data_IF_734861104586
#
_entry.id   IF_734861104586
#
_cell.length_a   1.000
_cell.length_b   1.000
_cell.length_c   1.000
_cell.angle_alpha   90.00
_cell.angle_beta   90.00
_cell.angle_gamma   90.00
#
_symmetry.space_group_name_H-M   'P 1'
#
loop_
_entity.id
_entity.type
_entity.pdbx_description
1 polymer ?
#
# COMPACT_ATOMS: atom_id res chain seq x y z
N UNK A 1 16.82 -9.46 -20.99
CA UNK A 1 17.16 -8.61 -21.52
C UNK A 1 17.30 -8.80 -22.57
N UNK A 2 16.86 -7.79 -23.69
CA UNK A 2 16.26 -7.75 -24.88
C UNK A 2 16.04 -6.32 -25.51
N UNK A 3 15.48 -6.48 -27.02
CA UNK A 3 15.46 -5.38 -27.90
C UNK A 3 16.38 -4.49 -27.36
N UNK A 4 17.75 -4.10 -27.61
CA UNK A 4 18.28 -2.72 -27.63
C UNK A 4 18.39 -2.13 -26.27
N UNK A 5 18.38 -2.72 -24.86
CA UNK A 5 18.40 -1.94 -23.59
C UNK A 5 19.79 -1.46 -23.23
N UNK A 6 20.31 -0.26 -22.63
CA UNK A 6 21.45 0.22 -22.60
C UNK A 6 21.69 0.51 -20.84
N UNK A 7 22.43 -0.12 -20.30
CA UNK A 7 23.09 -0.25 -19.39
C UNK A 7 23.95 -0.20 -18.43
N UNK A 8 24.09 1.11 -17.80
CA UNK A 8 25.64 1.50 -17.04
C UNK A 8 25.57 1.36 -15.86
N UNK A 9 26.87 1.09 -15.34
CA UNK A 9 26.70 1.21 -13.93
C UNK A 9 25.62 0.61 -13.12
N UNK A 10 24.48 -0.63 -13.76
CA UNK A 10 23.18 -0.60 -13.14
C UNK A 10 23.61 -2.60 -12.46
N UNK A 11 22.85 -2.41 -11.23
CA UNK A 11 22.46 -3.77 -10.72
C UNK A 11 21.28 -4.24 -11.21
N UNK A 12 21.10 -5.63 -11.88
CA UNK A 12 19.98 -6.26 -12.24
C UNK A 12 19.58 -7.41 -11.06
N UNK A 13 18.34 -7.53 -10.47
CA UNK A 13 17.90 -8.72 -9.89
C UNK A 13 17.15 -9.56 -10.14
N UNK A 14 16.38 -10.36 -9.50
CA UNK A 14 16.08 -11.27 -10.25
C UNK A 14 14.47 -11.36 -10.98
N UNK A 15 14.19 -11.76 -12.34
CA UNK A 15 13.56 -11.25 -12.63
C UNK A 15 12.96 -10.27 -13.35
N UNK A 16 13.80 -9.46 -13.54
CA UNK A 16 13.72 -8.18 -14.01
C UNK A 16 13.44 -8.36 -15.62
N UNK A 17 13.04 -7.42 -16.53
CA UNK A 17 12.28 -7.54 -17.47
C UNK A 17 12.64 -6.11 -18.02
N UNK A 18 14.35 -5.74 -18.69
CA UNK A 18 14.76 -4.64 -19.16
C UNK A 18 14.89 -4.27 -20.31
N UNK A 19 13.99 -3.89 -21.64
CA UNK A 19 13.97 -4.05 -23.25
C UNK A 19 13.41 -2.74 -23.80
N UNK A 20 13.38 -3.13 -24.95
CA UNK A 20 12.60 -2.05 -25.96
C UNK A 20 13.40 -0.71 -25.60
N UNK A 21 14.67 -0.66 -26.24
CA UNK A 21 15.64 0.64 -25.87
C UNK A 21 15.85 1.52 -24.62
N UNK A 22 15.22 0.53 -23.49
CA UNK A 22 15.23 0.87 -22.54
C UNK A 22 16.26 1.85 -21.94
N UNK A 23 16.75 2.56 -21.64
CA UNK A 23 18.16 3.36 -20.69
C UNK A 23 17.96 3.15 -19.59
N UNK A 24 19.21 2.84 -18.56
CA UNK A 24 19.63 3.21 -17.57
C UNK A 24 20.87 3.48 -17.19
N UNK A 25 21.28 4.45 -15.79
CA UNK A 25 22.56 4.59 -15.67
C UNK A 25 22.67 4.64 -14.31
N UNK A 26 23.77 3.82 -13.62
CA UNK A 26 23.75 4.19 -12.29
C UNK A 26 22.66 4.06 -10.79
N UNK A 27 21.91 2.54 -11.45
CA UNK A 27 20.35 2.25 -10.99
C UNK A 27 20.81 0.75 -10.43
N UNK A 28 19.55 0.53 -9.65
CA UNK A 28 19.47 -0.73 -8.70
C UNK A 28 18.23 -1.38 -9.32
N UNK A 29 18.18 -2.07 -9.84
CA UNK A 29 16.88 -2.97 -9.78
C UNK A 29 16.69 -4.30 -9.62
N UNK A 30 15.71 -4.30 -8.07
CA UNK A 30 15.23 -5.32 -7.82
C UNK A 30 13.71 -6.37 -8.50
N UNK A 31 13.89 -7.79 -7.43
CA UNK A 31 13.41 -8.34 -7.89
C UNK A 31 11.67 -7.97 -8.99
N UNK A 32 11.38 -8.78 -9.83
CA UNK A 32 10.62 -8.42 -10.86
C UNK A 32 10.26 -6.89 -11.37
N UNK A 33 10.86 -6.00 -11.53
CA UNK A 33 11.24 -4.60 -12.08
C UNK A 33 11.03 -4.44 -13.26
N UNK A 34 10.41 -3.93 -13.85
CA UNK A 34 10.05 -4.10 -15.98
C UNK A 34 10.45 -2.89 -16.31
N UNK A 35 11.11 -2.34 -17.32
CA UNK A 35 11.48 -0.90 -17.56
C UNK A 35 11.43 -1.48 -19.38
N UNK A 36 10.19 -0.55 -20.23
CA UNK A 36 10.78 -0.59 -21.35
C UNK A 36 10.20 1.19 -21.67
N UNK A 37 10.96 1.55 -22.55
CA UNK A 37 10.79 2.67 -23.39
C UNK A 37 11.18 3.66 -23.14
N UNK A 38 11.56 3.97 -21.69
CA UNK A 38 12.08 5.12 -21.36
C UNK A 38 13.57 5.23 -20.58
N UNK A 39 13.68 6.01 -20.00
CA UNK A 39 14.85 6.00 -19.23
C UNK A 39 14.91 5.91 -17.30
N UNK A 40 16.29 5.19 -16.91
CA UNK A 40 16.37 5.84 -15.81
C UNK A 40 17.50 6.08 -15.44
N UNK A 41 18.27 6.91 -14.03
CA UNK A 41 19.21 7.46 -13.89
C UNK A 41 19.15 7.61 -12.28
N UNK A 42 20.52 7.02 -11.37
CA UNK A 42 20.46 6.89 -10.18
C UNK A 42 18.86 6.72 -9.81
N UNK A 43 18.36 5.25 -9.91
CA UNK A 43 17.41 5.56 -8.91
C UNK A 43 17.87 3.48 -8.25
N UNK A 44 16.86 4.10 -6.86
CA UNK A 44 16.30 2.76 -5.97
C UNK A 44 14.96 2.03 -6.70
N UNK A 45 15.16 1.14 -7.36
CA UNK A 45 13.68 0.41 -7.59
C UNK A 45 13.82 -0.69 -6.99
N UNK A 46 12.84 -0.50 -6.28
CA UNK A 46 12.73 -1.67 -5.21
C UNK A 46 11.89 -2.36 -6.15
N UNK A 47 11.15 -3.76 -5.63
CA UNK A 47 10.30 -5.19 -6.02
C UNK A 47 9.56 -4.46 -6.91
N UNK A 48 8.79 -4.88 -8.55
CA UNK A 48 7.67 -4.73 -9.03
C UNK A 48 7.71 -2.97 -9.09
N UNK A 49 8.88 -1.69 -9.69
CA UNK A 49 8.67 -0.94 -10.15
C UNK A 49 8.60 -1.18 -11.90
N UNK A 50 7.83 -0.48 -12.50
CA UNK A 50 7.54 -0.57 -13.43
C UNK A 50 7.26 0.44 -14.69
N UNK A 51 8.03 0.61 -15.78
CA UNK A 51 7.57 1.61 -16.42
C UNK A 51 7.46 1.08 -17.73
N UNK A 52 6.30 1.12 -18.84
CA UNK A 52 6.40 0.40 -19.97
C UNK A 52 6.22 1.34 -21.17
N UNK A 53 6.19 2.45 -21.03
CA UNK A 53 5.52 3.72 -22.10
C UNK A 53 6.54 4.81 -22.59
N UNK A 54 6.64 5.32 -23.26
CA UNK A 54 7.85 6.09 -24.17
C UNK A 54 7.82 7.07 -23.01
N UNK A 55 8.78 7.61 -23.12
CA UNK A 55 8.67 9.28 -22.35
C UNK A 55 9.08 9.42 -20.90
N UNK A 56 8.90 8.26 -19.88
CA UNK A 56 9.25 8.03 -18.83
C UNK A 56 10.47 8.05 -18.61
N UNK A 57 10.80 8.99 -17.19
CA UNK A 57 12.02 8.89 -17.00
C UNK A 57 11.98 9.09 -15.62
N UNK A 58 12.59 7.90 -14.97
CA UNK A 58 12.83 7.70 -13.36
C UNK A 58 14.47 8.30 -12.93
N UNK A 59 14.38 9.43 -11.93
CA UNK A 59 15.56 9.71 -11.86
C UNK A 59 15.75 10.35 -10.24
N UNK A 60 16.51 9.89 -9.82
CA UNK A 60 17.39 10.41 -8.44
C UNK A 60 16.17 10.12 -7.70
N UNK A 61 15.91 8.77 -7.59
CA UNK A 61 14.24 8.35 -6.77
C UNK A 61 14.84 6.67 -6.54
N UNK A 62 14.15 6.90 -5.35
CA UNK A 62 13.44 5.78 -4.37
C UNK A 62 12.31 5.33 -4.61
N UNK A 63 12.15 3.86 -5.33
CA UNK A 63 10.69 3.67 -6.11
C UNK A 63 10.44 1.78 -5.45
N UNK A 64 8.99 1.20 -5.07
CA UNK A 64 8.58 0.14 -5.05
C UNK A 64 7.45 -0.07 -5.18
N UNK A 65 7.15 -0.79 -5.70
CA UNK A 65 5.92 -1.25 -6.17
C UNK A 65 5.32 -0.53 -7.20
N UNK A 66 6.03 0.45 -7.83
CA UNK A 66 5.77 1.78 -8.50
C UNK A 66 5.42 1.64 -9.94
N UNK A 67 3.65 1.89 -10.57
CA UNK A 67 3.34 2.07 -11.67
C UNK A 67 3.39 3.62 -12.27
N UNK A 68 4.92 3.82 -13.26
CA UNK A 68 4.53 4.73 -13.95
C UNK A 68 4.11 4.94 -15.43
N UNK A 69 3.10 6.10 -15.29
CA UNK A 69 2.14 6.59 -16.39
C UNK A 69 3.24 6.54 -17.52
N UNK A 70 2.40 6.81 -18.55
CA UNK A 70 3.14 7.66 -19.78
C UNK A 70 3.34 8.68 -19.74
N UNK A 71 4.44 8.99 -20.12
CA UNK A 71 5.17 10.34 -20.45
C UNK A 71 5.28 10.56 -18.68
N UNK A 72 5.84 9.77 -17.47
CA UNK A 72 6.23 10.48 -16.10
C UNK A 72 7.30 10.62 -16.06
N UNK A 73 7.70 12.39 -15.40
CA UNK A 73 9.03 12.41 -15.73
C UNK A 73 9.22 13.72 -14.16
N UNK A 74 10.41 13.26 -13.69
CA UNK A 74 10.94 14.17 -12.97
C UNK A 74 12.32 14.89 -13.05
N UNK A 75 12.65 15.98 -12.25
CA UNK A 75 13.58 16.77 -12.00
C UNK A 75 14.18 16.69 -10.88
N UNK A 76 15.58 16.51 -10.90
CA UNK A 76 16.25 17.04 -9.33
C UNK A 76 17.08 18.48 -9.51
N UNK A 77 16.85 19.54 -10.45
CA UNK A 77 17.44 20.60 -10.65
C UNK A 77 17.47 21.54 -10.04
N UNK A 78 17.99 21.38 -8.07
CA UNK A 78 17.96 22.40 -7.55
C UNK A 78 19.18 23.50 -7.44
N UNK A 79 19.26 24.76 -8.34
CA UNK A 79 20.35 25.06 -8.71
C UNK A 79 20.89 25.90 -7.35
N UNK A 80 19.90 26.11 -5.88
CA UNK A 80 20.75 26.41 -4.61
C UNK A 80 21.22 25.26 -3.99
N UNK A 81 20.79 23.91 -4.06
CA UNK A 81 21.33 22.99 -2.71
C UNK A 81 22.22 22.17 -3.32
N UNK A 82 23.17 22.00 -4.97
CA UNK A 82 23.56 21.25 -5.47
C UNK A 82 22.65 19.89 -6.13
N UNK A 83 23.69 18.64 -6.45
CA UNK A 83 22.87 17.38 -6.96
C UNK A 83 22.72 16.68 -5.96
N UNK A 84 22.34 17.28 -4.80
CA UNK A 84 21.86 16.05 -4.00
C UNK A 84 20.04 15.99 -3.47
N UNK A 85 19.46 16.12 -4.42
CA UNK A 85 18.15 15.72 -3.70
C UNK A 85 17.16 14.51 -4.77
N UNK A 86 16.99 13.48 -3.66
CA UNK A 86 15.94 12.64 -4.20
C UNK A 86 14.65 12.75 -3.63
N UNK A 87 13.87 12.10 -4.76
CA UNK A 87 12.87 11.75 -4.26
C UNK A 87 12.30 10.44 -3.84
N UNK A 88 11.44 10.28 -3.33
CA UNK A 88 10.59 8.66 -2.74
C UNK A 88 9.19 8.82 -2.82
N UNK A 89 9.12 7.44 -3.70
CA UNK A 89 7.76 7.10 -4.25
C UNK A 89 7.28 5.65 -3.08
N UNK A 90 7.12 5.97 -2.08
CA UNK A 90 6.89 4.31 -1.10
C UNK A 90 5.92 3.57 -1.86
N UNK A 91 6.48 2.12 -1.30
CA UNK A 91 5.75 1.10 -2.42
C UNK A 91 3.96 1.27 -2.42
N UNK A 92 3.74 0.93 -4.02
CA UNK A 92 2.23 0.89 -4.26
C UNK A 92 1.94 2.20 -4.90
N UNK A 93 3.12 3.43 -5.01
CA UNK A 93 2.81 4.53 -6.00
C UNK A 93 2.47 4.63 -7.16
N UNK A 94 1.69 5.10 -7.41
CA UNK A 94 1.58 5.16 -9.01
C UNK A 94 1.63 6.63 -9.53
N UNK A 95 1.96 6.86 -10.80
CA UNK A 95 1.86 7.95 -11.38
C UNK A 95 0.64 7.80 -12.95
N UNK A 96 -0.40 8.94 -12.43
CA UNK A 96 -1.02 8.97 -14.06
C UNK A 96 -0.39 9.31 -15.31
N UNK A 97 -0.53 9.57 -16.46
CA UNK A 97 0.21 9.45 -17.63
C UNK A 97 0.49 11.52 -17.14
N UNK A 98 1.35 11.69 -17.91
CA UNK A 98 2.27 13.24 -18.35
C UNK A 98 2.14 13.83 -16.50
N UNK A 99 2.29 13.26 -15.51
CA UNK A 99 3.02 13.21 -14.43
C UNK A 99 4.35 14.00 -14.27
N UNK A 100 4.40 14.96 -13.54
CA UNK A 100 5.88 15.51 -13.27
C UNK A 100 5.74 15.60 -11.47
N UNK A 101 7.18 15.45 -11.16
CA UNK A 101 7.57 15.88 -9.55
C UNK A 101 8.88 16.26 -9.74
N UNK A 102 8.55 17.50 -9.08
CA UNK A 102 10.36 18.24 -9.07
C UNK A 102 10.66 17.53 -6.84
N UNK A 103 12.54 17.36 -7.29
CA UNK A 103 12.68 16.77 -5.57
C UNK A 103 13.15 18.08 -5.59
N UNK A 104 13.14 17.99 -4.11
CA UNK A 104 12.78 16.51 -3.06
C UNK A 104 11.43 16.41 -3.11
N UNK A 105 11.13 15.39 -2.91
CA UNK A 105 9.52 15.00 -2.62
C UNK A 105 9.04 13.51 -2.12
N UNK A 106 8.23 13.95 -1.02
CA UNK A 106 7.62 12.11 -0.90
C UNK A 106 6.47 11.71 -0.81
N UNK A 107 6.38 10.60 -1.45
CA UNK A 107 4.98 10.47 -1.81
C UNK A 107 4.54 9.03 -1.10
N UNK A 108 3.26 8.97 0.08
CA UNK A 108 2.92 8.10 1.02
C UNK A 108 2.48 7.14 -0.08
N UNK A 109 3.05 5.98 0.75
CA UNK A 109 2.46 4.45 0.38
C UNK A 109 0.93 4.72 -0.45
N UNK A 110 1.06 3.27 -1.68
CA UNK A 110 -0.09 3.35 -2.47
C UNK A 110 -0.88 4.61 -2.58
N UNK A 111 0.02 5.86 -2.87
CA UNK A 111 -0.76 7.00 -3.48
C UNK A 111 -1.22 7.18 -4.80
N UNK A 112 -1.64 7.98 -5.47
CA UNK A 112 -1.95 8.28 -6.78
C UNK A 112 -0.91 9.42 -7.04
N UNK A 113 -0.73 10.05 -7.98
CA UNK A 113 -0.03 11.25 -8.25
C UNK A 113 -0.17 11.73 -9.88
N UNK A 114 -1.26 12.83 -10.18
CA UNK A 114 -1.87 13.13 -11.04
C UNK A 114 -1.39 14.80 -11.18
N UNK A 115 -0.79 15.08 -12.52
CA UNK A 115 -0.26 16.21 -12.98
C UNK A 115 0.70 16.47 -12.40
N UNK A 116 1.28 17.77 -12.28
CA UNK A 116 2.29 18.67 -11.95
C UNK A 116 2.47 19.08 -10.79
N UNK A 117 3.91 18.68 -10.18
CA UNK A 117 3.68 18.49 -8.40
C UNK A 117 4.99 19.06 -8.48
N UNK A 118 5.19 21.05 -7.88
CA UNK A 118 6.75 21.54 -7.82
C UNK A 118 6.96 21.87 -6.57
N UNK A 119 5.75 21.63 -5.89
CA UNK A 119 6.20 22.68 -4.20
C UNK A 119 6.45 21.50 -3.31
N UNK A 120 7.86 20.51 -3.35
CA UNK A 120 8.64 19.13 -2.40
C UNK A 120 7.41 19.05 -1.66
N UNK A 121 6.62 18.56 -1.56
CA UNK A 121 5.69 18.24 -1.01
C UNK A 121 6.08 16.67 0.07
N UNK A 122 5.84 17.00 0.96
CA UNK A 122 5.92 14.77 1.87
C UNK A 122 4.50 14.92 2.67
N UNK A 123 4.17 13.80 2.04
CA UNK A 123 2.70 13.17 2.21
C UNK A 123 3.45 11.78 2.62
N UNK A 124 4.38 11.14 2.95
CA UNK A 124 4.83 10.09 3.55
C UNK A 124 3.54 9.22 4.76
N UNK A 125 3.21 10.36 5.54
CA UNK A 125 2.24 10.34 6.76
C UNK A 125 0.74 10.26 6.34
N UNK A 126 0.37 10.16 5.20
CA UNK A 126 -0.82 10.29 4.42
C UNK A 126 -0.68 9.30 3.54
N UNK A 127 -0.66 7.93 3.82
CA UNK A 127 -0.75 6.90 2.83
C UNK A 127 -1.71 6.58 2.04
N UNK A 128 -2.34 6.03 1.16
CA UNK A 128 -3.55 5.60 -0.44
C UNK A 128 -4.01 7.32 -0.41
N UNK A 129 -3.16 7.91 -0.50
CA UNK A 129 -3.93 10.01 -1.01
C UNK A 129 -3.77 9.47 -2.71
N UNK A 130 -4.64 10.82 -2.94
CA UNK A 130 -4.39 11.54 -4.56
C UNK A 130 -4.02 12.54 -4.15
N UNK A 131 -3.10 13.07 -4.72
CA UNK A 131 -2.12 13.95 -5.36
C UNK A 131 -2.69 14.78 -6.54
N UNK A 132 -3.55 15.88 -6.76
CA UNK A 132 -3.93 15.93 -7.95
C UNK A 132 -3.40 17.36 -7.76
N UNK A 133 -3.20 18.07 -9.09
CA UNK A 133 -2.71 19.18 -9.64
C UNK A 133 -3.73 19.74 -9.98
N UNK A 134 -4.35 20.79 -9.87
CA UNK A 134 -5.18 21.91 -10.09
C UNK A 134 -4.97 23.70 -10.09
N UNK A 135 -4.67 24.51 -11.58
CA UNK A 135 -3.98 25.57 -11.30
C UNK A 135 -3.06 25.76 -10.49
N UNK A 136 -1.85 24.86 -10.22
CA UNK A 136 -0.19 25.02 -10.03
C UNK A 136 -0.58 24.91 -8.03
N UNK A 137 -1.81 24.20 -8.06
CA UNK A 137 -1.80 23.92 -6.45
C UNK A 137 -1.95 22.32 -6.49
N UNK A 138 -1.47 21.57 -5.69
CA UNK A 138 -1.23 20.47 -5.70
C UNK A 138 -2.51 20.16 -4.03
N UNK A 139 -3.59 19.26 -4.35
CA UNK A 139 -4.83 19.22 -3.28
C UNK A 139 -4.63 17.33 -3.32
N UNK A 140 -4.47 17.36 -2.21
CA UNK A 140 -4.58 15.76 -1.48
C UNK A 140 -6.08 15.36 -0.76
N UNK A 141 -5.75 14.20 -1.49
CA UNK A 141 -7.13 13.69 -1.32
C UNK A 141 -7.47 12.56 -0.70
N UNK A 142 -7.18 12.50 1.42
CA UNK A 142 -6.42 11.37 2.07
C UNK A 142 -7.09 9.62 1.95
N UNK A 143 -6.79 8.85 1.89
CA UNK A 143 -6.98 7.20 1.96
C UNK A 143 -8.34 7.21 1.30
N UNK A 144 -8.04 8.13 0.02
CA UNK A 144 -9.37 7.70 -1.16
C UNK A 144 -8.87 6.49 -2.40
N UNK A 145 -7.65 6.42 -1.96
CA UNK A 145 -7.48 4.86 -2.70
C UNK A 145 -7.61 3.55 -1.99
N UNK A 146 -7.92 3.64 -0.83
CA UNK A 146 -8.24 2.19 -0.34
C UNK A 146 -9.71 1.51 -0.80
N UNK A 147 -10.37 2.41 -0.99
CA UNK A 147 -11.75 2.10 -1.99
C UNK A 147 -11.36 1.98 -3.34
N UNK A 148 -10.24 2.02 -4.26
CA UNK A 148 -9.85 1.46 -5.36
C UNK A 148 -9.70 0.31 -6.30
N UNK A 149 -10.75 0.22 -7.08
CA UNK A 149 -10.46 -1.41 -7.61
C UNK A 149 -9.05 -1.54 -8.27
N UNK A 150 -8.36 -0.45 -8.29
CA UNK A 150 -6.68 -0.49 -9.34
C UNK A 150 -6.19 -0.95 -8.73
N UNK A 151 -6.26 -0.29 -6.87
CA UNK A 151 -4.94 -0.88 -5.74
C UNK A 151 -5.28 -2.05 -5.98
N UNK A 152 -6.58 -2.44 -5.61
CA UNK A 152 -6.59 -4.17 -4.63
C UNK A 152 -6.84 -4.99 -6.11
N UNK A 153 -6.60 -4.95 -6.94
CA UNK A 153 -6.14 -5.44 -8.30
C UNK A 153 -4.69 -5.27 -8.60
N UNK A 154 -4.05 -4.31 -8.42
CA UNK A 154 -2.57 -4.55 -8.51
C UNK A 154 -1.98 -5.65 -7.06
N UNK A 155 -2.59 -5.23 -5.74
CA UNK A 155 -1.87 -5.88 -4.73
C UNK A 155 -2.20 -7.67 -4.70
N UNK A 156 -3.15 -7.84 -5.70
CA UNK A 156 -3.49 -9.47 -6.31
C UNK A 156 -2.39 -10.18 -7.32
N UNK A 157 -2.35 -8.78 -7.92
CA UNK A 157 -1.44 -9.28 -9.45
C UNK A 157 -0.06 -9.35 -8.69
N UNK A 158 0.74 -8.75 -7.78
CA UNK A 158 1.93 -9.17 -7.80
C UNK A 158 2.30 -10.41 -7.39
N UNK A 159 1.99 -11.24 -6.60
CA UNK A 159 2.78 -12.43 -6.34
C UNK A 159 1.80 -13.75 -7.12
N UNK A 160 1.20 -13.39 -7.93
CA UNK A 160 0.82 -14.24 -9.29
C UNK A 160 1.68 -14.07 -10.50
N UNK A 161 2.73 -12.58 -10.60
CA UNK A 161 3.61 -12.05 -11.30
C UNK A 161 4.95 -12.35 -10.69
N UNK A 162 4.94 -12.86 -9.96
CA UNK A 162 6.32 -13.25 -9.06
C UNK A 162 6.47 -14.39 -10.47
N UNK A 163 7.90 -13.40 -11.27
CA UNK A 163 8.43 -14.92 -12.39
C UNK A 163 9.85 -15.26 -12.03
N UNK A 164 10.14 -14.83 -10.42
CA UNK A 164 11.81 -15.82 -9.94
C UNK A 164 11.19 -16.89 -9.74
N UNK A 165 12.27 -17.94 -10.67
CA UNK A 165 12.36 -19.43 -10.84
C UNK A 165 13.46 -20.07 -10.35
N UNK A 166 14.13 -19.33 -9.67
CA UNK A 166 15.21 -19.36 -8.67
C UNK A 166 14.65 -20.27 -7.62
N UNK A 167 15.43 -21.53 -6.82
CA UNK A 167 14.97 -21.81 -5.30
C UNK A 167 15.46 -21.25 -5.07
N UNK A 168 16.75 -20.12 -4.83
CA UNK A 168 17.52 -19.62 -3.81
C UNK A 168 16.91 -17.63 -4.03
N UNK A 169 15.80 -17.32 -2.91
CA UNK A 169 14.95 -16.48 -3.38
C UNK A 169 15.66 -15.08 -2.37
N UNK A 170 16.69 -14.48 -3.13
CA UNK A 170 17.59 -12.84 -2.46
C UNK A 170 16.81 -12.04 -1.65
N UNK A 171 15.67 -11.99 -2.82
CA UNK A 171 14.27 -10.89 -1.96
C UNK A 171 13.38 -11.19 -0.98
N UNK A 172 13.87 -10.55 0.12
CA UNK A 172 12.44 -10.77 0.55
C UNK A 172 11.01 -9.78 0.60
N UNK A 173 9.75 -10.64 -0.17
CA UNK A 173 8.98 -9.51 -0.01
C UNK A 173 7.52 -9.89 0.54
N UNK A 174 6.89 -8.86 1.29
CA UNK A 174 5.62 -8.80 1.62
C UNK A 174 4.59 -7.96 0.77
N UNK A 175 3.50 -8.66 0.61
CA UNK A 175 2.50 -8.24 -0.56
C UNK A 175 1.30 -7.53 0.17
N UNK A 176 1.15 -8.22 1.61
CA UNK A 176 0.16 -7.02 2.35
C UNK A 176 -0.31 -5.51 1.79
N UNK A 177 -1.08 -5.37 1.48
CA UNK A 177 -1.64 -3.92 1.54
C UNK A 177 -1.85 -2.95 2.81
N UNK A 178 -2.80 -3.94 3.83
CA UNK A 178 -2.66 -3.49 5.38
C UNK A 178 -1.95 -4.33 5.68
N UNK A 179 -0.72 -3.54 6.87
CA UNK A 179 0.67 -3.98 7.38
C UNK A 179 0.57 -3.12 8.31
N UNK A 180 1.53 -3.35 9.18
CA UNK A 180 2.12 -2.53 10.17
C UNK A 180 2.77 -1.54 10.36
N UNK A 181 3.37 -1.51 8.62
CA UNK A 181 4.04 -0.28 8.30
C UNK A 181 3.06 0.87 7.83
N UNK A 182 1.72 0.36 6.87
CA UNK A 182 0.96 0.80 6.29
C UNK A 182 -0.17 1.80 6.95
N UNK A 183 -0.54 0.60 8.26
CA UNK A 183 -0.88 0.93 9.11
C UNK A 183 -1.03 2.20 10.30
N UNK A 184 0.72 2.18 10.94
CA UNK A 184 1.10 3.28 11.50
C UNK A 184 1.03 4.28 11.03
N UNK A 185 0.93 4.50 9.89
CA UNK A 185 0.86 6.29 8.97
C UNK A 185 -0.16 5.87 9.30
N UNK A 186 -1.47 5.24 8.92
CA UNK A 186 -2.95 5.59 9.05
C UNK A 186 -3.52 6.24 10.48
N UNK A 187 -2.64 5.64 11.68
CA UNK A 187 -2.84 6.44 12.88
C UNK A 187 -2.12 7.53 12.71
N UNK A 188 -0.93 7.79 12.14
CA UNK A 188 -0.26 9.00 12.01
C UNK A 188 -1.22 10.10 11.53
N UNK A 189 -1.19 9.27 10.04
CA UNK A 189 -2.16 10.49 9.19
C UNK A 189 -3.14 11.14 10.00
N UNK A 190 -4.19 9.63 10.42
CA UNK A 190 -5.64 10.19 11.27
C UNK A 190 -5.45 11.35 12.41
N UNK A 191 -4.45 11.64 12.66
CA UNK A 191 -4.64 12.09 13.96
C UNK A 191 -4.00 13.69 13.62
N UNK A 192 -2.71 13.91 12.49
CA UNK A 192 -2.57 15.12 11.69
C UNK A 192 -3.96 15.60 11.33
N UNK A 193 -4.93 14.80 10.37
CA UNK A 193 -6.32 15.11 9.83
C UNK A 193 -7.34 15.79 10.69
N UNK A 194 -7.04 15.22 12.21
CA UNK A 194 -7.79 15.52 13.41
C UNK A 194 -7.60 16.65 13.76
N UNK A 195 -5.69 16.93 13.92
CA UNK A 195 -5.10 18.20 14.20
C UNK A 195 -5.15 19.56 13.50
N UNK A 196 -5.23 18.89 11.76
CA UNK A 196 -5.36 20.62 11.19
C UNK A 196 -6.68 20.65 10.85
N UNK A 197 -8.10 19.95 11.66
CA UNK A 197 -9.41 20.26 11.53
C UNK A 197 -9.22 21.12 12.88
N UNK A 198 -9.18 20.48 13.99
CA UNK A 198 -8.91 21.28 15.30
C UNK A 198 -7.93 22.33 15.10
N UNK A 199 -7.23 23.12 14.53
CA UNK A 199 -6.24 23.94 14.85
C UNK A 199 -7.15 25.21 13.77
N UNK A 200 -7.03 24.65 12.54
CA UNK A 200 -8.00 25.89 11.48
C UNK A 200 -9.22 25.67 11.60
N UNK A 201 -10.05 25.36 12.67
CA UNK A 201 -11.37 25.68 12.61
C UNK A 201 -12.17 24.43 12.00
N UNK A 202 -13.13 23.79 12.69
CA UNK A 202 -13.99 22.92 12.00
C UNK A 202 -14.84 22.96 10.64
N UNK A 203 -15.05 24.36 10.30
CA UNK A 203 -15.68 25.16 9.72
C UNK A 203 -14.73 25.75 8.70
N UNK A 204 -13.45 25.40 8.27
CA UNK A 204 -12.50 25.76 7.43
C UNK A 204 -12.60 25.16 6.27
N UNK A 205 -13.20 25.59 4.65
CA UNK A 205 -13.25 24.87 3.75
C UNK A 205 -12.02 24.50 2.89
N UNK A 206 -10.86 24.65 3.67
CA UNK A 206 -9.30 24.31 3.03
C UNK A 206 -8.51 24.19 4.07
N UNK A 207 -8.02 23.28 4.08
CA UNK A 207 -6.64 23.25 4.92
C UNK A 207 -5.39 22.99 4.68
N UNK A 208 -4.34 23.76 5.03
CA UNK A 208 -3.11 23.60 4.43
C UNK A 208 -2.35 22.87 5.17
N UNK A 209 -1.28 21.45 4.10
CA UNK A 209 -0.64 20.59 4.69
C UNK A 209 0.90 19.96 3.88
N UNK A 210 2.09 20.78 4.24
CA UNK A 210 3.29 20.38 3.87
C UNK A 210 3.18 21.21 2.20
N UNK A 211 3.12 22.11 1.78
CA UNK A 211 2.91 22.88 0.53
C UNK A 211 1.80 22.55 -0.51
N UNK A 212 0.70 21.61 0.02
CA UNK A 212 -0.55 20.95 -0.16
C UNK A 212 -1.58 21.62 0.00
N UNK A 213 -2.95 21.20 -0.34
CA UNK A 213 -4.17 22.10 0.29
C UNK A 213 -5.54 20.34 0.20
N UNK A 214 -6.10 20.47 1.25
CA UNK A 214 -6.98 19.57 1.44
C UNK A 214 -8.20 20.24 1.33
N UNK A 215 -9.25 19.71 0.75
CA UNK A 215 -10.88 20.40 0.95
C UNK A 215 -11.72 19.51 1.88
N UNK A 216 -12.18 20.26 3.20
CA UNK A 216 -13.10 19.88 4.11
C UNK A 216 -13.50 18.54 4.08
N UNK A 217 -14.44 18.46 2.57
CA UNK A 217 -15.01 17.01 2.63
C UNK A 217 -13.96 16.33 2.24
N UNK A 218 -12.67 16.32 1.74
CA UNK A 218 -11.84 15.24 1.72
C UNK A 218 -10.85 14.91 2.96
N UNK A 219 -10.59 15.99 3.72
CA UNK A 219 -10.32 15.73 5.29
C UNK A 219 -10.90 14.74 5.42
N UNK A 220 -12.34 14.70 5.98
CA UNK A 220 -13.33 14.27 6.78
C UNK A 220 -13.34 13.00 6.38
N UNK A 221 -13.65 12.90 5.06
CA UNK A 221 -13.77 11.24 4.44
C UNK A 221 -12.12 10.68 5.18
N UNK A 222 -11.35 11.30 4.65
CA UNK A 222 -9.85 10.60 5.02
C UNK A 222 -9.53 10.29 6.64
N UNK A 223 -10.42 10.69 7.44
CA UNK A 223 -10.34 10.30 9.00
C UNK A 223 -11.02 9.30 9.04
N UNK A 224 -12.23 9.19 8.13
CA UNK A 224 -12.87 7.86 8.50
C UNK A 224 -12.65 6.94 7.43
N UNK A 225 -11.74 6.91 6.14
CA UNK A 225 -11.23 5.95 5.97
C UNK A 225 -10.00 5.17 6.05
N UNK A 226 -9.40 6.03 7.00
CA UNK A 226 -8.03 5.34 7.74
C UNK A 226 -8.69 4.84 9.25
N UNK A 227 -9.93 5.44 9.72
CA UNK A 227 -10.58 4.48 10.76
C UNK A 227 -11.25 2.88 10.55
N UNK A 228 -12.18 2.79 9.45
CA UNK A 228 -12.13 1.95 8.77
C UNK A 228 -10.99 0.95 7.95
N UNK A 229 -9.68 1.39 7.70
CA UNK A 229 -8.61 0.41 7.25
C UNK A 229 -8.45 -0.35 8.60
N UNK A 230 -7.62 0.84 9.78
CA UNK A 230 -7.23 0.60 11.16
C UNK A 230 -8.14 -0.94 11.46
N UNK A 231 -9.53 -0.42 11.61
CA UNK A 231 -10.87 -1.40 12.41
C UNK A 231 -10.50 -2.98 11.60
N UNK A 232 -10.24 -2.56 9.82
CA UNK A 232 -10.24 -3.90 8.98
C UNK A 232 -9.14 -5.00 9.60
N UNK A 233 -7.66 -3.81 10.15
CA UNK A 233 -6.32 -4.89 10.42
C UNK A 233 -6.27 -4.88 11.25
N UNK A 234 -6.61 -4.58 12.19
CA UNK A 234 -6.78 -5.31 13.69
C UNK A 234 -7.45 -6.32 14.04
N UNK A 235 -8.67 -5.80 13.59
CA UNK A 235 -9.71 -7.05 13.79
C UNK A 235 -9.57 -8.64 13.22
N UNK A 236 -8.90 -8.56 12.03
CA UNK A 236 -8.43 -9.16 11.15
C UNK A 236 -7.09 -10.01 11.85
N UNK A 237 -6.26 -9.03 12.21
CA UNK A 237 -5.43 -9.71 13.58
C UNK A 237 -6.16 -10.41 14.82
N UNK A 238 -6.75 -10.05 15.14
CA UNK A 238 -7.66 -10.63 16.46
C UNK A 238 -8.34 -12.10 15.56
N UNK A 239 -9.14 -11.64 14.58
CA UNK A 239 -9.65 -12.68 14.36
C UNK A 239 -8.71 -13.93 13.94
N UNK A 240 -7.66 -13.56 13.19
CA UNK A 240 -6.33 -14.54 12.88
C UNK A 240 -5.97 -15.04 14.37
N UNK A 241 -5.69 -14.22 15.22
CA UNK A 241 -4.84 -14.42 16.74
C UNK A 241 -5.58 -15.76 17.24
N UNK A 242 -7.45 -16.03 17.04
CA UNK A 242 -8.49 -16.55 17.77
C UNK A 242 -8.86 -17.53 17.21
N UNK A 243 -8.26 -17.93 15.82
CA UNK A 243 -8.76 -18.69 14.72
C UNK A 243 -8.77 -20.27 15.24
N UNK A 244 -9.82 -20.91 14.90
CA UNK A 244 -9.78 -22.43 15.24
C UNK A 244 -9.95 -23.05 17.01
N UNK A 245 -10.39 -21.91 17.86
CA UNK A 245 -9.69 -22.23 19.28
C UNK A 245 -11.29 -21.99 19.84
N UNK A 246 -11.60 -23.06 20.72
CA UNK A 246 -12.60 -22.68 21.94
C UNK A 246 -11.76 -22.40 22.81
N UNK A 247 -12.99 -21.52 23.72
CA UNK A 247 -12.98 -21.02 24.83
C UNK A 247 -13.97 -20.66 25.52
N UNK A 248 -13.64 -20.91 27.01
CA UNK A 248 -14.98 -21.21 28.28
C UNK A 248 -14.51 -20.17 29.05
N UNK A 249 -13.78 -19.52 28.98
CA UNK A 249 -13.34 -18.41 30.06
C UNK A 249 -12.86 -16.89 29.59
N UNK A 250 -13.03 -15.94 29.78
CA UNK A 250 -12.08 -14.88 29.37
C UNK A 250 -10.95 -14.84 29.74
N UNK A 251 -10.47 -15.87 31.05
CA UNK A 251 -9.05 -15.89 30.87
C UNK A 251 -8.36 -16.91 30.16
N UNK A 252 -8.70 -17.61 29.35
CA UNK A 252 -8.28 -18.59 28.39
C UNK A 252 -7.88 -17.36 26.93
N UNK A 253 -8.91 -16.43 27.22
CA UNK A 253 -9.21 -15.47 25.77
C UNK A 253 -7.70 -14.76 25.89
N UNK A 254 -7.70 -14.15 27.45
CA UNK A 254 -6.43 -13.34 27.51
C UNK A 254 -5.18 -14.03 27.36
N UNK A 255 -5.30 -15.54 27.97
CA UNK A 255 -4.35 -16.07 27.96
C UNK A 255 -3.41 -16.39 26.26
N UNK A 256 -4.62 -16.21 25.47
CA UNK A 256 -4.23 -16.59 23.53
C UNK A 256 -3.44 -15.23 23.37
N UNK A 257 -4.19 -14.13 23.73
CA UNK A 257 -3.89 -12.80 23.05
C UNK A 257 -1.93 -12.63 23.65
N UNK A 258 -1.52 -12.54 24.49
CA UNK A 258 -0.21 -12.40 24.63
C UNK A 258 0.42 -12.75 23.92
N UNK A 259 1.18 -11.82 23.87
CA UNK A 259 2.35 -12.04 22.09
C UNK A 259 3.28 -12.95 22.68
N UNK A 260 3.65 -13.92 21.49
CA UNK A 260 4.33 -15.15 21.34
C UNK A 260 5.82 -14.37 21.62
N UNK A 261 6.17 -13.04 21.59
CA UNK A 261 7.78 -12.86 21.48
C UNK A 261 7.36 -11.34 22.05
N UNK A 262 8.03 -10.30 22.27
CA UNK A 262 8.79 -8.71 22.41
C UNK A 262 8.92 -8.59 21.26
N UNK A 263 9.77 -9.11 20.22
CA UNK A 263 9.90 -8.59 19.19
C UNK A 263 8.60 -8.19 17.96
N UNK A 264 8.64 -7.13 17.27
CA UNK A 264 7.46 -6.33 16.87
C UNK A 264 6.91 -5.46 17.40
N UNK A 265 6.78 -4.78 18.49
CA UNK A 265 6.47 -3.74 19.35
C UNK A 265 6.97 -2.44 18.10
N UNK A 266 6.30 -1.61 18.43
CA UNK A 266 6.78 -0.21 18.39
C UNK A 266 6.94 0.30 16.59
N UNK A 267 8.01 1.12 15.87
CA UNK A 267 7.91 1.48 15.05
C UNK A 267 8.40 0.78 13.13
N UNK A 268 7.54 -0.07 12.76
CA UNK A 268 7.72 -0.78 11.34
C UNK A 268 8.36 0.11 9.92
N UNK A 269 9.09 -0.54 9.21
CA UNK A 269 9.89 -0.10 8.21
C UNK A 269 8.92 -0.96 7.18
N UNK A 270 9.23 -0.27 6.06
CA UNK A 270 8.90 -1.37 4.47
C UNK A 270 10.67 -1.29 3.55
N UNK A 271 11.50 -1.92 3.89
CA UNK A 271 13.14 -1.63 3.41
C UNK A 271 12.97 -2.43 1.78
N UNK A 272 12.58 -1.31 1.01
CA UNK A 272 12.01 -1.97 -0.43
C UNK A 272 11.49 -3.40 -0.54
N UNK A 273 10.38 -3.70 0.01
CA UNK A 273 10.17 -5.08 -0.16
C UNK A 273 9.65 -5.85 0.91
N UNK A 274 10.69 -5.98 1.71
CA UNK A 274 10.80 -6.81 3.48
C UNK A 274 10.05 -5.64 4.17
N UNK A 275 9.07 -5.92 5.04
CA UNK A 275 8.28 -5.07 5.70
C UNK A 275 8.62 -5.58 7.62
N UNK A 276 9.31 -5.06 8.22
CA UNK A 276 9.71 -5.53 9.30
C UNK A 276 9.99 -4.48 10.80
N UNK A 277 10.03 -4.49 11.54
CA UNK A 277 9.90 -4.22 12.80
C UNK A 277 11.46 -3.18 12.78
N UNK A 278 11.46 -2.22 13.09
CA UNK A 278 12.60 -1.15 13.20
C UNK A 278 13.89 -1.54 13.81
N UNK A 279 13.32 -2.16 14.97
CA UNK A 279 14.20 -2.90 16.14
C UNK A 279 14.84 -3.86 15.41
N UNK A 280 14.33 -4.88 14.62
CA UNK A 280 15.62 -5.65 14.27
C UNK A 280 16.51 -4.67 12.49
N UNK A 281 15.87 -3.96 12.18
CA UNK A 281 16.28 -3.54 10.90
C UNK A 281 18.11 -2.58 11.80
N UNK A 282 17.56 -2.59 12.59
CA UNK A 282 18.64 -1.30 13.81
C UNK A 282 19.10 -2.14 13.96
N UNK A 283 18.95 -3.42 14.90
CA UNK A 283 19.97 -4.31 15.19
C UNK A 283 21.06 -5.04 13.85
N UNK A 284 20.29 -5.11 12.88
CA UNK A 284 21.07 -5.60 11.74
C UNK A 284 22.23 -4.61 11.44
N UNK A 285 21.85 -3.38 11.42
CA UNK A 285 23.19 -2.35 10.89
C UNK A 285 24.24 -2.35 11.85
N UNK A 286 23.79 -2.06 13.15
CA UNK A 286 24.79 -2.02 14.38
C UNK A 286 25.34 -3.72 14.45
N UNK A 287 24.91 -4.58 14.00
CA UNK A 287 25.80 -5.93 13.94
C UNK A 287 26.76 -5.59 12.71
N UNK A 288 26.28 -4.89 11.68
CA UNK A 288 26.98 -4.86 10.24
C UNK A 288 28.22 -4.03 10.85
N UNK A 289 28.11 -2.88 11.27
CA UNK A 289 28.65 -1.46 11.68
C UNK A 289 30.09 -1.75 12.77
N UNK A 290 29.56 -3.02 13.91
CA UNK A 290 30.43 -3.75 14.81
C UNK A 290 31.60 -4.74 13.95
N UNK A 291 30.92 -4.75 13.00
CA UNK A 291 31.24 -6.33 12.01
C UNK A 291 31.37 -7.28 12.75
N UNK A 292 30.12 -7.79 13.28
CA UNK A 292 29.51 -8.96 13.82
C UNK A 292 29.00 -9.61 12.78
N UNK A 293 28.50 -9.22 12.09
CA UNK A 293 27.89 -9.59 10.86
C UNK A 293 28.30 -9.09 9.75
N UNK A 294 29.96 -9.72 9.19
CA UNK A 294 30.82 -9.56 8.18
C UNK A 294 30.66 -10.57 7.03
N UNK A 295 29.66 -11.26 6.82
CA UNK A 295 29.62 -12.23 5.55
C UNK A 295 27.82 -11.48 4.99
N UNK A 296 27.63 -11.82 3.63
CA UNK A 296 26.15 -11.04 3.00
C UNK A 296 25.52 -12.16 3.35
N UNK A 297 25.81 -13.87 3.14
CA UNK A 297 24.68 -14.91 3.62
C UNK A 297 24.38 -14.41 5.00
N UNK A 298 25.10 -14.00 6.20
CA UNK A 298 24.54 -13.02 7.33
C UNK A 298 23.63 -12.85 7.34
N UNK A 299 23.65 -11.16 6.80
CA UNK A 299 22.22 -10.39 6.18
C UNK A 299 21.21 -10.71 5.69
N UNK A 300 21.76 -11.79 4.74
CA UNK A 300 20.27 -12.29 3.90
C UNK A 300 19.68 -13.30 5.02
N UNK A 301 20.31 -14.30 5.86
CA UNK A 301 19.77 -14.86 6.95
C UNK A 301 18.84 -13.92 7.47
N UNK A 302 19.38 -12.83 8.34
CA UNK A 302 18.64 -12.16 9.00
C UNK A 302 16.91 -11.39 7.92
N UNK A 303 17.25 -11.19 6.96
CA UNK A 303 16.29 -10.77 5.94
C UNK A 303 14.60 -12.01 6.42
N UNK A 304 15.76 -13.34 6.02
CA UNK A 304 14.81 -14.42 6.28
C UNK A 304 14.28 -14.63 7.04
N UNK A 305 14.71 -14.46 8.38
CA UNK A 305 14.53 -14.88 9.64
C UNK A 305 13.10 -13.71 10.32
N UNK A 306 13.50 -12.27 9.61
CA UNK A 306 12.30 -11.01 9.20
C UNK A 306 11.27 -11.64 8.70
N UNK A 307 11.38 -12.06 7.39
CA UNK A 307 10.37 -12.59 6.51
C UNK A 307 9.39 -13.73 7.34
N UNK A 308 10.08 -14.45 7.29
CA UNK A 308 9.62 -16.05 8.23
C UNK A 308 8.87 -15.81 9.56
N UNK A 309 9.09 -14.85 10.21
CA UNK A 309 8.68 -14.50 11.73
C UNK A 309 7.65 -13.22 11.59
N UNK A 310 6.96 -12.48 9.89
CA UNK A 310 6.36 -11.47 9.80
C UNK A 310 5.30 -11.31 10.48
N UNK A 311 4.53 -12.36 10.41
CA UNK A 311 2.96 -12.66 11.47
C UNK A 311 2.71 -12.86 12.83
N UNK A 312 3.86 -13.38 13.28
CA UNK A 312 3.99 -13.64 14.95
C UNK A 312 4.53 -11.98 15.31
N UNK A 313 5.58 -11.30 14.65
CA UNK A 313 5.57 -10.04 15.16
C UNK A 313 4.37 -9.09 15.04
N UNK A 314 4.09 -9.18 13.69
CA UNK A 314 2.85 -8.44 13.09
C UNK A 314 1.76 -8.27 14.88
N UNK A 315 1.46 -9.39 14.87
CA UNK A 315 0.61 -9.69 16.24
C UNK A 315 0.97 -8.71 17.92
N UNK A 316 2.58 -8.81 18.07
CA UNK A 316 3.55 -8.24 18.94
C UNK A 316 2.35 -6.88 18.33
N UNK A 317 2.70 -6.12 17.01
CA UNK A 317 2.38 -4.53 17.10
C UNK A 317 0.70 -4.72 17.28
N UNK A 318 0.35 -5.39 16.93
CA UNK A 318 -1.67 -5.25 17.21
C UNK A 318 -1.84 -5.42 18.07
N UNK A 319 -1.31 -6.05 18.96
CA UNK A 319 -1.18 -6.10 20.58
C UNK A 319 -1.28 -4.85 21.16
N UNK A 320 -0.27 -4.22 21.38
CA UNK A 320 -0.45 -3.03 21.38
C UNK A 320 -1.17 -1.87 21.09
N UNK A 321 -1.51 -2.05 19.77
CA UNK A 321 -2.61 -0.94 19.46
C UNK A 321 -3.97 -1.30 19.52
N UNK A 322 -4.22 -2.43 19.90
CA UNK A 322 -5.69 -2.38 20.71
C UNK A 322 -6.21 -1.93 21.77
N UNK A 323 -5.57 -1.46 22.26
CA UNK A 323 -5.28 -0.42 23.45
C UNK A 323 -5.20 1.19 23.21
N UNK A 324 -4.54 1.26 22.17
CA UNK A 324 -4.37 2.74 21.94
C UNK A 324 -6.04 3.44 20.84
N UNK A 325 -6.20 1.81 20.29
CA UNK A 325 -7.19 2.62 19.52
C UNK A 325 -8.80 2.27 19.86
N UNK A 326 -8.83 0.87 20.53
CA UNK A 326 -9.89 0.91 21.13
C UNK A 326 -10.52 1.16 22.81
N UNK A 327 -9.17 1.49 23.42
CA UNK A 327 -9.16 1.88 25.06
C UNK A 327 -9.38 0.60 25.78
N UNK A 328 -9.13 -0.63 25.20
CA UNK A 328 -9.14 -1.73 25.96
C UNK A 328 -7.90 -1.88 26.01
N UNK A 329 -7.53 -2.42 26.98
CA UNK A 329 -5.82 -2.91 27.97
C UNK A 329 -6.34 -4.44 27.53
N UNK A 330 -5.62 -5.07 26.71
CA UNK A 330 -5.89 -6.41 25.97
C UNK A 330 -5.52 -7.57 27.30
N UNK A 331 -5.13 -7.23 28.49
CA UNK A 331 -5.02 -8.14 29.81
C UNK A 331 -6.55 -8.03 30.42
N UNK A 332 -7.11 -7.44 30.51
CA UNK A 332 -8.45 -7.12 30.82
C UNK A 332 -9.86 -7.41 29.68
N UNK A 333 -9.37 -7.62 28.17
CA UNK A 333 -10.39 -8.06 27.24
C UNK A 333 -10.96 -9.07 27.51
N UNK A 334 -12.49 -9.11 27.15
CA UNK A 334 -13.53 -9.91 27.73
C UNK A 334 -14.01 -10.46 25.92
N UNK A 335 -14.93 -11.42 26.31
CA UNK A 335 -15.67 -11.55 24.91
C UNK A 335 -16.54 -10.71 24.37
N UNK A 336 -17.25 -10.26 25.24
CA UNK A 336 -18.09 -8.99 25.07
C UNK A 336 -17.15 -7.63 23.85
N UNK A 337 -15.58 -7.64 24.80
CA UNK A 337 -14.59 -6.67 23.90
C UNK A 337 -14.32 -7.21 22.43
N UNK A 338 -13.89 -9.06 22.22
CA UNK A 338 -13.97 -9.23 21.10
C UNK A 338 -14.69 -9.13 20.16
N UNK A 339 -16.43 -9.61 20.79
CA UNK A 339 -17.51 -9.27 19.62
C UNK A 339 -17.63 -8.05 19.09
N UNK A 340 -17.05 -6.80 19.51
CA UNK A 340 -17.33 -5.26 19.89
C UNK A 340 -16.43 -5.37 18.60
N UNK A 341 -14.94 -5.93 19.04
CA UNK A 341 -13.98 -5.52 17.72
C UNK A 341 -14.24 -6.90 16.34
N UNK A 342 -14.88 -7.69 16.60
CA UNK A 342 -15.01 -8.06 15.52
C UNK A 342 -16.47 -7.80 14.42
N UNK A 343 -17.32 -6.77 15.45
CA UNK A 343 -18.34 -6.29 14.95
C UNK A 343 -17.91 -4.98 14.07
N UNK A 344 -17.33 -4.40 14.36
CA UNK A 344 -16.61 -3.27 13.77
C UNK A 344 -15.50 -3.34 12.76
N UNK A 345 -14.87 -4.92 12.68
CA UNK A 345 -14.02 -5.25 11.57
C UNK A 345 -15.20 -5.43 10.50
N UNK A 346 -15.93 -6.38 10.71
CA UNK A 346 -17.07 -6.79 9.83
C UNK A 346 -17.66 -5.74 9.19
N UNK A 347 -18.50 -4.22 9.74
CA UNK A 347 -18.80 -3.20 9.37
C UNK A 347 -17.72 -2.71 8.60
N UNK A 348 -16.57 -2.47 8.63
CA UNK A 348 -15.20 -2.20 8.08
C UNK A 348 -14.87 -2.75 6.89
N UNK A 349 -15.38 -4.19 6.30
CA UNK A 349 -14.78 -5.21 5.43
C UNK A 349 -15.99 -4.85 4.76
N UNK A 350 -16.96 -5.09 5.10
CA UNK A 350 -17.98 -5.43 3.83
C UNK A 350 -18.25 -3.88 3.99
N UNK A 351 -18.11 -2.68 4.21
CA UNK A 351 -18.18 -1.48 3.93
C UNK A 351 -17.44 -0.69 2.87
N UNK A 352 -16.00 -1.17 3.08
CA UNK A 352 -14.96 -0.97 2.29
C UNK A 352 -15.24 -1.76 1.15
N UNK A 353 -15.83 -3.15 1.01
CA UNK A 353 -15.80 -3.84 -0.23
C UNK A 353 -16.81 -3.86 -1.09
N UNK A 354 -18.37 -2.70 -0.37
CA UNK A 354 -19.10 -2.20 -0.95
C UNK A 354 -18.62 -1.03 -1.92
N UNK A 355 -17.73 -0.34 -1.20
CA UNK A 355 -17.14 1.11 -1.68
C UNK A 355 -16.10 0.63 -3.24
N UNK A 356 -15.78 -0.17 -2.96
CA UNK A 356 -15.11 -1.14 -4.17
C UNK A 356 -15.58 -1.48 -5.26
N UNK A 357 -16.54 -2.23 -5.16
CA UNK A 357 -17.94 -2.82 -5.62
C UNK A 357 -18.36 -1.24 -6.73
N UNK A 358 -18.65 -0.53 -5.84
CA UNK A 358 -19.36 0.63 -6.27
C UNK A 358 -18.61 1.83 -6.99
N UNK A 359 -17.17 1.42 -6.68
CA UNK A 359 -15.95 1.80 -7.62
C UNK A 359 -15.80 0.97 -8.78
N UNK A 360 -16.20 0.11 -9.12
CA UNK A 360 -15.76 -1.08 -10.32
C UNK A 360 -17.16 -0.61 -11.36
N UNK A 361 -17.82 -0.70 -10.80
CA UNK A 361 -19.14 -0.33 -11.60
C UNK A 361 -19.18 1.09 -12.04
N UNK A 362 -18.16 1.56 -12.13
CA UNK A 362 -17.89 2.93 -13.05
C UNK A 362 -17.07 2.61 -14.20
N UNK A 363 -16.20 1.30 -14.60
CA UNK A 363 -15.80 1.01 -15.28
C UNK A 363 -16.76 0.21 -16.33
N UNK A 364 -18.04 0.24 -16.01
CA UNK A 364 -18.82 -0.23 -16.89
C UNK A 364 -19.89 0.97 -17.66
N UNK A 365 -19.45 2.04 -16.81
CA UNK A 365 -20.14 3.08 -17.58
C UNK A 365 -20.42 3.18 -19.20
N UNK A 366 -21.22 4.21 -19.59
CA UNK A 366 -21.56 4.76 -21.05
C UNK A 366 -20.07 5.05 -21.15
N UNK A 367 -19.28 5.88 -20.77
CA UNK A 367 -18.40 6.54 -21.01
C UNK A 367 -16.87 5.86 -21.16
N UNK A 368 -17.02 4.82 -20.28
CA UNK A 368 -16.19 3.41 -20.67
C UNK A 368 -16.29 2.54 -21.83
N UNK A 369 -17.65 2.73 -22.10
CA UNK A 369 -17.95 1.69 -23.85
C UNK A 369 -17.54 2.81 -25.01
N UNK A 370 -16.42 4.26 -24.70
CA UNK A 370 -16.49 5.08 -25.61
C UNK A 370 -15.97 4.63 -27.44
N UNK A 371 -14.45 3.38 -26.62
CA UNK A 371 -13.88 2.79 -27.90
C UNK A 371 -14.55 1.73 -28.97
N UNK A 372 -16.08 1.34 -28.17
CA UNK A 372 -16.63 0.04 -28.52
C UNK A 372 -17.90 0.49 -29.48
N UNK A 373 -17.81 -0.68 -30.54
CA UNK A 373 -18.69 -0.35 -31.89
C UNK A 373 -18.86 0.73 -32.38
N UNK A 374 -17.38 1.01 -32.91
CA UNK A 374 -16.61 2.33 -33.59
C UNK A 374 -17.50 2.99 -34.55
N UNK A 375 -18.28 2.09 -35.28
CA UNK A 375 -19.05 1.97 -36.44
C UNK A 375 -20.45 1.83 -36.39
N UNK A 376 -21.00 1.29 -34.85
CA UNK A 376 -22.26 0.59 -34.74
C UNK A 376 -22.88 1.54 -33.76
N UNK A 377 -24.43 1.32 -34.11
CA UNK A 377 -25.26 1.69 -33.05
C UNK A 377 -24.97 1.76 -31.69
N UNK A 378 -25.59 2.18 -31.11
CA UNK A 378 -25.60 1.83 -29.54
C UNK A 378 -25.75 0.35 -28.93
N UNK A 379 -26.77 -0.43 -29.83
CA UNK A 379 -27.02 -1.84 -29.70
C UNK A 379 -25.58 -2.61 -29.52
N UNK A 380 -25.00 -2.05 -30.69
CA UNK A 380 -24.10 -2.99 -31.45
C UNK A 380 -22.75 -2.46 -30.33
N UNK A 381 -22.63 -1.43 -30.29
CA UNK A 381 -21.70 -0.60 -28.89
C UNK A 381 -21.32 -1.53 -27.28
N UNK A 382 -23.11 -1.73 -27.39
CA UNK A 382 -23.05 -2.55 -25.95
C UNK A 382 -23.03 -3.81 -26.01
N UNK A 383 -23.39 -4.71 -27.06
CA UNK A 383 -22.51 -6.25 -27.12
C UNK A 383 -21.40 -5.79 -28.06
N UNK A 384 -20.45 -5.29 -28.01
CA UNK A 384 -19.60 -5.46 -28.41
C UNK A 384 -18.28 -5.00 -26.98
N UNK A 385 -18.96 -4.23 -25.96
CA UNK A 385 -18.61 -3.98 -24.82
C UNK A 385 -18.58 -5.15 -24.22
N UNK A 386 -19.79 -6.15 -24.07
CA UNK A 386 -20.22 -7.13 -23.35
C UNK A 386 -19.61 -7.91 -23.70
N UNK A 387 -19.09 -8.03 -25.01
CA UNK A 387 -18.72 -9.53 -25.71
C UNK A 387 -17.15 -9.68 -25.31
N UNK A 388 -16.14 -8.49 -24.96
CA UNK A 388 -14.98 -8.21 -24.60
C UNK A 388 -14.63 -7.84 -23.07
N UNK A 389 -16.02 -7.60 -22.23
CA UNK A 389 -15.61 -6.60 -21.23
C UNK A 389 -16.34 -7.90 -19.83
N UNK A 390 -17.17 -8.40 -20.71
CA UNK A 390 -18.38 -9.48 -20.03
C UNK A 390 -19.62 -7.93 -19.41
N UNK A 391 -20.78 -9.00 -19.25
CA UNK A 391 -21.42 -8.27 -18.47
C UNK A 391 -20.92 -7.70 -16.53
N UNK A 392 -21.57 -6.87 -16.18
CA UNK A 392 -20.79 -6.57 -14.82
C UNK A 392 -20.94 -7.36 -13.13
N UNK A 393 -22.15 -8.78 -13.56
CA UNK A 393 -22.68 -9.18 -12.92
C UNK A 393 -21.45 -10.87 -12.51
N UNK A 394 -21.02 -10.95 -14.35
CA UNK A 394 -20.53 -11.97 -13.87
C UNK A 394 -19.04 -11.86 -13.96
N UNK A 395 -18.58 -10.90 -13.72
CA UNK A 395 -17.09 -9.78 -14.60
C UNK A 395 -16.38 -10.90 -13.03
N UNK A 396 -15.45 -11.56 -13.09
CA UNK A 396 -14.67 -12.41 -12.23
C UNK A 396 -13.87 -11.60 -10.85
N UNK A 397 -13.62 -10.24 -10.85
CA UNK A 397 -13.47 -9.12 -9.74
C UNK A 397 -14.72 -9.00 -9.20
N UNK A 398 -16.10 -8.65 -9.43
CA UNK A 398 -16.89 -8.30 -9.21
C UNK A 398 -17.52 -9.32 -8.25
N UNK A 399 -17.61 -10.51 -8.81
CA UNK A 399 -17.99 -11.62 -8.06
C UNK A 399 -16.91 -12.16 -7.08
N UNK A 400 -15.90 -12.05 -7.53
CA UNK A 400 -14.13 -11.90 -6.02
C UNK A 400 -14.80 -11.06 -4.68
N UNK A 401 -15.29 -9.99 -5.27
CA UNK A 401 -15.52 -8.68 -4.08
C UNK A 401 -17.11 -9.41 -3.37
N UNK A 402 -18.04 -9.79 -4.01
CA UNK A 402 -18.84 -10.20 -3.22
C UNK A 402 -19.07 -11.90 -2.30
N UNK A 403 -18.67 -12.58 -3.33
CA UNK A 403 -17.66 -13.94 -2.13
C UNK A 403 -16.81 -13.67 -1.20
N UNK A 404 -15.96 -12.46 -1.49
CA UNK A 404 -15.05 -11.89 -0.40
C UNK A 404 -15.96 -11.41 0.86
N UNK A 405 -17.23 -10.61 0.68
CA UNK A 405 -17.96 -10.08 1.52
C UNK A 405 -19.00 -11.60 2.31
N UNK A 406 -18.86 -12.56 1.56
CA UNK A 406 -19.92 -13.46 2.03
C UNK A 406 -18.68 -14.39 3.18
N UNK A 407 -17.53 -14.37 2.56
CA UNK A 407 -16.29 -15.40 3.36
C UNK A 407 -16.23 -14.50 4.19
N UNK A 408 -16.04 -13.29 4.86
CA UNK A 408 -15.90 -12.32 5.60
C UNK A 408 -16.49 -12.24 6.66
N UNK A 409 -18.31 -12.33 6.16
CA UNK A 409 -18.94 -12.08 7.24
C UNK A 409 -19.59 -13.50 7.90
N UNK A 410 -19.12 -14.43 7.33
CA UNK A 410 -19.12 -15.37 7.60
C UNK A 410 -17.96 -15.94 8.90
N UNK A 411 -16.85 -15.60 8.47
CA UNK A 411 -16.02 -15.73 9.73
C UNK A 411 -15.88 -14.81 10.72
N UNK A 412 -16.29 -13.42 10.43
CA UNK A 412 -16.75 -12.83 11.59
C UNK A 412 -17.99 -13.06 12.50
N UNK A 413 -19.14 -13.68 11.83
CA UNK A 413 -20.55 -14.52 12.79
C UNK A 413 -19.69 -15.96 13.73
N UNK A 414 -19.08 -16.68 13.11
CA UNK A 414 -18.41 -17.97 13.80
C UNK A 414 -17.67 -17.19 14.86
N UNK A 415 -16.99 -16.78 14.73
CA UNK A 415 -16.21 -16.33 15.46
C UNK A 415 -16.82 -15.67 17.12
N UNK A 416 -17.69 -14.52 16.76
CA UNK A 416 -19.40 -14.00 17.67
C UNK A 416 -19.66 -15.01 18.22
N UNK A 417 -20.36 -16.30 17.42
CA UNK A 417 -20.74 -17.58 17.82
C UNK A 417 -20.18 -18.26 18.78
N UNK A 418 -18.80 -18.42 18.75
CA UNK A 418 -18.11 -19.02 19.85
C UNK A 418 -17.93 -18.28 20.96
N UNK A 419 -17.22 -16.75 20.62
CA UNK A 419 -17.32 -16.05 22.03
C UNK A 419 -18.40 -15.75 22.64
N UNK A 420 -20.16 -15.54 22.77
CA UNK A 420 -20.67 -15.90 23.26
C UNK A 420 -21.27 -17.11 24.16
N UNK A 421 -20.21 -17.89 24.06
CA UNK A 421 -20.25 -19.29 24.71
C UNK A 421 -19.46 -19.25 25.87
N UNK A 422 -18.56 -17.92 25.97
CA UNK A 422 -17.61 -17.66 27.44
C UNK A 422 -18.47 -17.45 28.15
N UNK A 423 -18.15 -18.22 29.40
CA UNK A 423 -18.88 -17.55 30.97
C UNK A 423 -18.30 -16.25 31.12
#
# INVERSE_FOLDING_TARGET
>A
MDDGAMLTRCFVGQACKLGHNYSASDSLFFSNCQGENGEACAIFAGPYTVTHHKSTLLIAGMFSFMNAGSGSNQSNHMYKLGPIHQGTLERGAKTTSDSYILWPARVGAFSLVMGRHVNHSDTSNLPFSYLIEQNNTTYLVPGVNLRSVGTIRDAQKWPRRDQRTDTNKLDFINYNLLSPYTVQKMFKGRETLKNLRYASGELSDIYSFHSAKIRNSALVKGIRFYEIAIHKFLGNSVIKRLEGIGFHTNEEIRARLKPDTPIGSGEWVDISGLIAPKSEIDALIDGIESGAINRLKHINAEFERMHRNYYTYEWTWAYEKLEEFYGIAPENMTAEDIIHIVEKWKEAVVGLDRMVYEDAKKEFSLASMTGFGADGSRLEKELDFEQVRGDFENNPFVTAVLKHIDVKTALGDELIGRMQKVQ
#
